data_IF_104445589293
#
_entry.id   IF_104445589293
#
_cell.length_a   1.000
_cell.length_b   1.000
_cell.length_c   1.000
_cell.angle_alpha   90.00
_cell.angle_beta   90.00
_cell.angle_gamma   90.00
#
_symmetry.space_group_name_H-M   'P 1'
#
loop_
_entity.id
_entity.type
_entity.pdbx_description
1 polymer ?
#
# COMPACT_ATOMS: atom_id res chain seq x y z
N UNK A 1 -4.75 -8.35 12.62
CA UNK A 1 -4.72 -7.91 13.51
C UNK A 1 -5.55 -8.29 14.97
N UNK A 2 -5.12 -8.59 15.98
CA UNK A 2 -6.23 -9.10 17.26
C UNK A 2 -6.21 -7.93 18.65
N UNK A 3 -5.72 -7.17 17.78
CA UNK A 3 -5.94 -5.76 19.17
C UNK A 3 -7.09 -4.96 18.34
N UNK A 4 -8.14 -4.91 19.27
CA UNK A 4 -9.26 -3.92 19.43
C UNK A 4 -8.84 -2.51 19.48
N UNK A 5 -8.02 -2.01 19.97
CA UNK A 5 -7.20 -0.91 19.69
C UNK A 5 -6.77 0.00 18.40
N UNK A 6 -6.24 -1.42 17.73
CA UNK A 6 -5.55 -1.01 16.32
C UNK A 6 -6.41 0.04 15.17
N UNK A 7 -5.81 1.20 14.39
CA UNK A 7 -7.09 1.59 13.47
C UNK A 7 -5.86 2.76 12.64
N UNK A 8 -6.26 2.99 11.84
CA UNK A 8 -5.52 3.28 10.65
C UNK A 8 -4.90 2.89 9.69
N UNK A 9 -4.10 4.01 8.77
CA UNK A 9 -3.70 3.08 7.49
C UNK A 9 -2.61 2.73 7.36
N UNK A 10 -2.12 1.67 6.40
CA UNK A 10 -0.14 1.33 6.74
C UNK A 10 0.02 0.81 5.30
N UNK A 11 1.01 1.02 4.43
CA UNK A 11 1.01 0.88 2.67
C UNK A 11 2.78 -0.01 3.35
N UNK A 12 2.52 -1.01 2.52
CA UNK A 12 4.02 -1.80 2.36
C UNK A 12 4.70 -2.09 0.72
N UNK A 13 5.87 -1.99 0.98
CA UNK A 13 6.06 -2.74 0.14
C UNK A 13 7.21 -3.75 0.45
N UNK A 14 8.03 -4.98 -0.82
CA UNK A 14 8.61 -5.60 -0.26
C UNK A 14 10.15 -5.52 -0.22
N UNK A 15 10.01 -5.43 1.11
CA UNK A 15 11.63 -5.44 1.75
C UNK A 15 11.54 -6.80 3.11
N UNK A 16 12.78 -6.51 3.29
CA UNK A 16 13.10 -7.17 4.74
C UNK A 16 12.45 -6.56 6.08
N UNK A 17 11.83 -6.78 6.69
CA UNK A 17 10.83 -6.15 7.33
C UNK A 17 11.90 -5.98 8.85
N UNK A 18 11.59 -4.48 9.34
CA UNK A 18 12.51 -3.56 10.73
C UNK A 18 11.91 -3.75 11.51
N UNK A 19 10.50 -4.26 12.02
CA UNK A 19 9.69 -4.12 13.15
C UNK A 19 8.79 -5.46 13.42
N UNK A 20 8.88 -5.75 14.35
CA UNK A 20 7.60 -7.09 14.84
C UNK A 20 6.31 -6.91 14.33
N UNK A 21 5.70 -5.72 13.86
CA UNK A 21 4.27 -5.72 13.51
C UNK A 21 4.14 -6.29 12.14
N UNK A 22 5.56 -5.55 11.30
CA UNK A 22 5.68 -5.90 10.02
C UNK A 22 6.01 -7.52 9.40
N UNK A 23 6.57 -8.20 10.36
CA UNK A 23 6.77 -9.05 10.66
C UNK A 23 5.55 -10.33 10.75
N UNK A 24 4.76 -9.96 11.24
CA UNK A 24 3.40 -10.79 12.19
C UNK A 24 2.51 -10.60 11.16
N UNK A 25 2.12 -8.96 10.33
CA UNK A 25 1.26 -9.13 8.97
C UNK A 25 1.97 -9.93 7.83
N UNK A 26 3.31 -9.55 7.54
CA UNK A 26 3.94 -10.94 6.34
C UNK A 26 3.18 -11.92 6.88
N UNK A 27 3.51 -12.51 8.05
CA UNK A 27 3.41 -14.16 8.14
C UNK A 27 2.14 -14.58 8.27
N UNK A 28 1.10 -13.40 8.73
CA UNK A 28 -0.47 -13.65 8.09
C UNK A 28 -1.02 -13.56 6.66
N UNK A 29 -0.53 -12.32 5.72
CA UNK A 29 -0.91 -12.69 4.81
C UNK A 29 -0.23 -13.80 4.19
N UNK A 30 1.18 -13.84 4.21
CA UNK A 30 1.64 -14.77 3.66
C UNK A 30 1.31 -16.48 3.78
N UNK A 31 0.91 -16.91 5.16
CA UNK A 31 -0.15 -18.00 5.17
C UNK A 31 -0.84 -18.84 4.48
N UNK A 32 -1.55 -17.59 3.70
CA UNK A 32 -2.47 -18.01 2.78
C UNK A 32 -1.76 -18.70 1.36
N UNK A 33 -0.50 -18.26 1.09
CA UNK A 33 0.71 -18.49 0.10
C UNK A 33 0.86 -20.28 -0.05
N UNK A 34 0.77 -21.08 -0.87
CA UNK A 34 1.35 -22.41 -1.08
C UNK A 34 2.76 -22.44 -1.25
N UNK A 35 3.30 -21.07 -0.57
CA UNK A 35 4.92 -21.15 -0.88
C UNK A 35 5.62 -21.85 0.54
N UNK A 36 7.11 -22.37 0.19
CA UNK A 36 7.99 -23.06 0.56
C UNK A 36 8.91 -22.52 1.22
N UNK A 37 9.96 -22.91 2.36
CA UNK A 37 11.24 -22.76 2.27
C UNK A 37 12.00 -22.16 0.92
N UNK A 38 12.17 -22.19 -0.43
CA UNK A 38 12.56 -22.17 -1.40
C UNK A 38 12.30 -20.44 -2.16
N UNK A 39 11.25 -20.19 -1.33
CA UNK A 39 10.67 -18.84 -1.21
C UNK A 39 11.53 -17.59 -0.44
N UNK A 40 12.18 -17.85 0.80
CA UNK A 40 12.96 -16.93 1.17
C UNK A 40 14.35 -17.49 0.35
N UNK A 41 14.96 -17.37 -0.15
CA UNK A 41 16.44 -17.90 -1.30
C UNK A 41 15.19 -17.27 -2.54
N UNK A 42 14.12 -17.18 -2.40
CA UNK A 42 13.47 -16.07 -4.18
C UNK A 42 13.14 -14.22 -3.50
N UNK A 43 12.77 -14.66 -2.33
CA UNK A 43 12.18 -13.41 -1.82
C UNK A 43 13.86 -12.60 -1.87
N UNK A 44 15.07 -13.22 -1.36
CA UNK A 44 16.36 -12.55 -1.12
C UNK A 44 17.01 -12.11 -2.71
N UNK A 45 16.90 -13.29 -2.94
CA UNK A 45 16.69 -13.02 -5.00
C UNK A 45 16.87 -11.85 -5.48
N UNK A 46 14.90 -12.09 -5.45
CA UNK A 46 14.39 -10.63 -5.55
C UNK A 46 14.78 -9.18 -5.60
N UNK A 47 15.29 -9.18 -3.85
CA UNK A 47 15.40 -7.99 -3.15
C UNK A 47 17.04 -7.85 -3.77
N UNK A 48 17.91 -8.57 -4.04
CA UNK A 48 18.90 -8.60 -4.77
C UNK A 48 19.15 -8.20 -6.13
N UNK A 49 18.03 -8.50 -6.56
CA UNK A 49 17.93 -7.89 -8.31
C UNK A 49 16.75 -6.74 -8.21
N UNK A 50 16.06 -6.57 -7.95
CA UNK A 50 14.92 -5.33 -8.18
C UNK A 50 15.31 -4.14 -7.17
N UNK A 51 15.46 -3.53 -8.74
CA UNK A 51 15.86 -2.19 -8.75
C UNK A 51 14.41 -1.32 -8.42
N UNK A 52 13.30 -1.77 -8.29
CA UNK A 52 11.88 -1.31 -8.05
C UNK A 52 11.59 -1.50 -6.83
N UNK A 53 12.27 -1.59 -5.76
CA UNK A 53 12.26 -1.56 -4.11
C UNK A 53 11.96 0.06 -3.63
N UNK A 54 13.08 0.75 -4.56
CA UNK A 54 12.85 2.41 -4.30
C UNK A 54 12.20 2.75 -4.84
N UNK A 55 11.12 2.81 -6.14
CA UNK A 55 10.10 2.79 -6.85
C UNK A 55 8.48 2.58 -5.89
N UNK A 56 8.65 1.45 -5.87
CA UNK A 56 7.86 0.94 -4.74
C UNK A 56 7.40 1.58 -3.44
N UNK A 57 8.30 2.09 -2.74
CA UNK A 57 8.71 2.59 -1.39
C UNK A 57 8.08 4.18 -1.84
N UNK A 58 8.29 5.08 -2.91
CA UNK A 58 7.87 6.34 -3.52
C UNK A 58 6.58 5.84 -3.38
N UNK A 59 6.01 4.71 -4.73
CA UNK A 59 4.34 4.87 -4.83
C UNK A 59 4.12 4.46 -3.49
N UNK A 60 4.17 3.89 -2.66
CA UNK A 60 4.23 3.67 -1.30
C UNK A 60 3.24 4.77 -0.49
N UNK A 61 4.56 6.07 -0.42
CA UNK A 61 4.45 6.72 0.16
C UNK A 61 3.40 8.00 -0.61
N UNK A 62 3.49 7.98 -2.03
CA UNK A 62 2.26 9.08 -2.26
C UNK A 62 0.67 8.45 -2.03
N UNK A 63 0.33 6.67 -2.12
CA UNK A 63 -0.88 6.47 -1.97
C UNK A 63 -1.04 6.31 -0.13
N UNK A 64 -0.08 6.20 0.41
CA UNK A 64 -0.26 6.54 2.39
C UNK A 64 -0.27 8.07 2.37
N UNK A 65 -0.12 8.95 1.94
CA UNK A 65 -0.01 10.29 2.13
C UNK A 65 -1.78 10.72 1.44
N UNK A 66 -1.80 10.72 0.40
CA UNK A 66 -3.28 10.51 -0.56
C UNK A 66 -4.28 9.96 -0.03
N UNK A 67 -4.20 8.75 0.82
CA UNK A 67 -5.48 7.92 1.54
C UNK A 67 -5.87 8.84 2.46
N UNK A 68 -4.47 8.92 3.62
CA UNK A 68 -4.81 9.99 4.69
C UNK A 68 -5.23 11.36 4.64
N UNK A 69 -4.67 12.17 3.73
CA UNK A 69 -5.51 13.34 3.58
C UNK A 69 -6.74 13.54 3.22
N UNK A 70 -6.90 12.86 1.99
CA UNK A 70 -8.51 12.71 2.03
C UNK A 70 -9.34 12.08 3.49
N UNK A 71 -8.75 11.10 3.62
CA UNK A 71 -10.04 10.26 5.09
C UNK A 71 -10.31 11.41 5.93
N UNK A 72 -8.59 12.16 6.44
CA UNK A 72 -8.68 13.05 7.26
C UNK A 72 -9.62 14.34 6.86
N UNK A 73 -10.01 14.50 5.90
CA UNK A 73 -11.03 15.93 5.86
C UNK A 73 -12.60 15.31 6.23
N UNK A 74 -12.96 14.47 6.28
CA UNK A 74 -14.34 13.91 6.61
C UNK A 74 -14.35 12.97 7.92
N UNK A 75 -13.60 12.11 7.94
CA UNK A 75 -13.61 11.35 9.38
C UNK A 75 -12.82 11.92 10.28
N UNK A 76 -13.09 11.14 11.61
CA UNK A 76 -11.93 11.68 12.90
C UNK A 76 -11.44 10.29 12.89
N UNK A 77 -10.41 10.77 13.63
CA UNK A 77 -9.48 9.66 14.50
C UNK A 77 -8.86 8.70 13.05
N UNK A 78 -8.53 9.21 11.84
CA UNK A 78 -7.73 8.96 10.86
C UNK A 78 -6.05 9.08 11.22
N UNK A 79 -5.70 7.82 11.82
CA UNK A 79 -4.05 7.35 11.87
C UNK A 79 -3.22 7.10 10.80
N UNK A 80 -2.45 7.84 10.32
CA UNK A 80 -1.41 8.06 9.48
C UNK A 80 -0.17 6.70 9.98
N UNK A 81 -0.27 5.15 9.50
CA UNK A 81 0.62 4.13 10.44
C UNK A 81 2.20 4.72 9.66
N UNK A 82 1.86 5.13 8.56
CA UNK A 82 3.46 5.27 7.49
C UNK A 82 3.34 3.97 6.56
N UNK A 83 4.66 4.40 5.88
CA UNK A 83 4.88 3.28 4.88
C UNK A 83 6.07 2.47 5.53
N UNK A 84 5.83 1.16 5.35
CA UNK A 84 6.21 0.17 6.04
C UNK A 84 7.03 -1.01 5.19
N UNK A 85 8.42 -2.14 5.51
CA UNK A 85 9.19 -2.54 4.27
C UNK A 85 8.61 -4.03 5.07
N UNK A 86 8.27 -5.27 4.22
CA UNK A 86 8.30 -6.28 4.82
C UNK A 86 8.05 -7.80 3.63
N UNK A 87 8.29 -8.85 3.84
CA UNK A 87 9.11 -9.71 3.04
C UNK A 87 7.20 -10.30 2.24
N UNK A 88 6.82 -9.97 1.64
CA UNK A 88 4.99 -10.51 1.08
C UNK A 88 5.04 -10.77 0.34
N UNK A 89 4.96 -12.71 0.01
CA UNK A 89 4.52 -13.13 -1.06
C UNK A 89 3.77 -12.94 -2.39
N UNK A 90 2.88 -11.89 -1.92
CA UNK A 90 2.10 -11.17 -3.24
C UNK A 90 2.44 -10.15 -3.63
N UNK A 91 3.79 -9.95 -3.54
CA UNK A 91 4.81 -8.74 -3.82
C UNK A 91 5.70 -9.26 -4.81
N UNK A 92 6.15 -10.48 -4.61
CA UNK A 92 7.07 -11.41 -5.25
C UNK A 92 7.04 -11.50 -6.75
N UNK A 93 8.21 -10.93 -7.69
CA UNK A 93 8.49 -11.37 -9.10
C UNK A 93 7.99 -10.19 -9.67
N UNK A 94 7.43 -8.72 -8.92
CA UNK A 94 6.88 -7.40 -9.44
C UNK A 94 7.83 -6.94 -10.67
N UNK A 95 7.56 -7.21 -11.73
CA UNK A 95 8.84 -6.32 -12.61
C UNK A 95 8.57 -4.84 -12.73
N UNK A 96 7.31 -4.47 -11.93
CA UNK A 96 6.97 -3.11 -12.16
C UNK A 96 7.04 -2.72 -10.18
N UNK A 97 6.76 -1.32 -9.77
CA UNK A 97 7.05 -0.78 -9.02
C UNK A 97 5.53 -1.44 -7.97
N UNK A 98 4.86 -2.03 -6.65
CA UNK A 98 4.13 -2.92 -6.59
C UNK A 98 4.19 -2.21 -4.94
N UNK A 99 3.40 -2.66 -4.44
CA UNK A 99 2.50 -2.44 -2.95
C UNK A 99 1.21 -3.21 -2.43
N UNK A 100 1.29 -2.89 -1.09
CA UNK A 100 0.01 -3.41 -0.41
C UNK A 100 -0.39 -2.60 0.66
N UNK A 101 -1.75 -2.70 0.25
CA UNK A 101 -2.09 -0.76 1.54
C UNK A 101 -3.36 -2.08 2.55
N UNK A 102 -3.11 -1.76 3.68
CA UNK A 102 -3.94 -1.89 4.59
C UNK A 102 -4.85 -0.70 5.15
N UNK A 103 -5.71 -0.96 4.63
CA UNK A 103 -7.02 0.42 4.87
C UNK A 103 -7.57 0.95 5.98
N UNK A 104 -7.71 -0.74 7.09
CA UNK A 104 -8.50 -0.60 7.92
C UNK A 104 -8.04 -1.46 9.02
N UNK A 105 -8.62 -1.48 10.10
CA UNK A 105 -8.03 -2.78 10.95
C UNK A 105 -9.81 -3.23 11.82
N UNK A 106 -9.96 -4.55 10.75
CA UNK A 106 -11.37 -5.40 10.84
C UNK A 106 -11.63 -5.52 12.35
N UNK A 107 -10.82 -6.01 13.36
CA UNK A 107 -10.92 -6.12 14.40
C UNK A 107 -10.70 -4.98 15.48
N UNK A 108 -10.96 -3.54 15.19
CA UNK A 108 -11.54 -2.56 15.29
C UNK A 108 -12.64 -2.05 15.18
N UNK A 109 -13.97 -2.11 15.93
CA UNK A 109 -15.29 -2.00 15.70
C UNK A 109 -15.61 -0.94 14.56
N UNK A 110 -14.79 0.59 15.11
CA UNK A 110 -15.22 1.88 14.19
C UNK A 110 -14.61 1.87 13.16
N UNK A 111 -13.48 1.11 12.77
CA UNK A 111 -12.87 0.63 11.18
C UNK A 111 -13.75 0.13 10.57
N UNK A 112 -14.01 -1.14 11.07
CA UNK A 112 -14.84 -2.43 10.89
C UNK A 112 -16.21 -1.64 10.16
N UNK A 113 -16.78 -0.59 11.02
CA UNK A 113 -18.20 -0.11 10.88
C UNK A 113 -17.78 1.29 9.53
N UNK A 114 -16.69 1.76 9.43
CA UNK A 114 -16.34 2.11 7.96
C UNK A 114 -16.14 1.59 6.88
N UNK A 115 -15.33 0.45 7.41
CA UNK A 115 -15.26 -0.55 6.13
C UNK A 115 -16.42 -1.04 5.41
N UNK A 116 -17.42 -0.97 6.02
CA UNK A 116 -18.74 -1.51 5.47
C UNK A 116 -19.38 -0.24 4.98
N UNK A 117 -18.98 1.10 4.60
CA UNK A 117 -19.48 2.09 4.13
C UNK A 117 -19.07 2.58 2.80
N UNK A 118 -19.96 2.69 2.15
CA UNK A 118 -19.55 3.30 0.67
C UNK A 118 -18.99 3.88 0.00
N UNK A 119 -19.09 4.92 0.80
CA UNK A 119 -18.70 6.76 0.67
C UNK A 119 -17.52 6.09 1.41
N UNK A 120 -17.10 5.14 2.83
CA UNK A 120 -15.49 5.11 3.00
C UNK A 120 -14.87 4.57 2.20
N UNK A 121 -15.60 3.75 1.21
CA UNK A 121 -14.66 2.89 0.28
C UNK A 121 -14.16 3.31 -0.52
N UNK A 122 -15.08 4.45 -1.15
CA UNK A 122 -15.34 5.51 -2.10
C UNK A 122 -13.92 6.46 -1.96
N UNK A 123 -13.83 6.66 -0.57
CA UNK A 123 -12.97 7.93 -0.64
C UNK A 123 -11.23 7.46 -0.27
N UNK A 124 -11.60 6.08 -0.05
CA UNK A 124 -9.68 4.95 -0.08
C UNK A 124 -9.70 4.53 -1.47
N UNK A 125 -10.65 4.69 -2.17
CA UNK A 125 -10.25 4.18 -3.66
C UNK A 125 -9.62 5.71 -4.51
N UNK A 126 -10.87 6.84 -4.18
CA UNK A 126 -10.33 8.35 -4.65
C UNK A 126 -8.60 8.68 -3.99
N UNK A 127 -8.43 8.50 -2.69
CA UNK A 127 -7.19 8.68 -2.24
C UNK A 127 -6.08 7.59 -2.80
N UNK A 128 -6.30 6.30 -3.17
CA UNK A 128 -5.38 5.48 -3.99
C UNK A 128 -5.18 5.84 -5.71
N UNK A 129 -6.39 6.33 -6.30
CA UNK A 129 -6.26 7.02 -7.88
C UNK A 129 -5.60 8.13 -7.74
N UNK A 130 -5.85 9.47 -6.72
CA UNK A 130 -4.98 10.57 -6.47
C UNK A 130 -3.32 10.19 -6.13
N UNK A 131 -3.20 9.02 -5.25
CA UNK A 131 -1.97 8.38 -4.67
C UNK A 131 -0.79 8.19 -6.00
N UNK A 132 -1.45 7.05 -7.20
CA UNK A 132 -0.98 6.84 -8.07
C UNK A 132 -0.59 7.53 -9.07
N UNK A 133 -1.74 8.93 -9.46
CA UNK A 133 -1.37 9.46 -10.00
C UNK A 133 -0.22 10.56 -9.77
N UNK A 134 -0.27 11.25 -8.76
CA UNK A 134 1.10 11.63 -8.39
C UNK A 134 2.05 11.02 -8.18
N UNK A 135 2.34 9.69 -8.20
CA UNK A 135 3.41 9.27 -8.06
C UNK A 135 3.92 9.40 -9.55
N UNK A 136 2.93 9.02 -10.80
CA UNK A 136 3.47 9.08 -12.59
C UNK A 136 3.39 10.44 -12.57
N UNK A 137 3.25 11.72 -12.12
CA UNK A 137 3.56 12.37 -12.35
C UNK A 137 5.03 13.19 -12.08
N UNK A 138 5.41 12.54 -10.77
CA UNK A 138 6.70 12.55 -10.10
C UNK A 138 8.09 12.04 -11.13
N UNK A 139 7.48 10.71 -11.74
CA UNK A 139 8.46 9.91 -12.69
C UNK A 139 8.18 10.14 -14.01
N UNK A 140 7.00 11.11 -14.45
CA UNK A 140 6.88 11.46 -15.73
C UNK A 140 6.17 12.52 -16.25
N UNK A 141 6.49 13.81 -15.66
CA UNK A 141 6.14 14.99 -15.24
C UNK A 141 4.92 15.22 -16.58
N UNK A 142 5.35 15.00 -17.87
CA UNK A 142 4.57 15.16 -18.90
C UNK A 142 3.34 13.65 -19.54
N UNK A 143 3.56 12.99 -18.33
CA UNK A 143 2.73 11.40 -18.93
C UNK A 143 1.63 11.93 -19.17
N UNK A 144 0.48 12.95 -18.59
CA UNK A 144 -0.79 12.88 -18.30
C UNK A 144 -1.04 14.67 -19.35
N UNK A 145 0.04 15.62 -20.04
CA UNK A 145 0.05 16.77 -20.48
C UNK A 145 -0.67 15.78 -22.25
N UNK A 146 -0.16 14.56 -22.64
CA UNK A 146 -0.24 13.85 -23.86
C UNK A 146 -1.79 14.14 -23.86
N UNK A 147 -2.67 13.21 -22.77
CA UNK A 147 -4.22 12.82 -23.11
C UNK A 147 -5.04 14.29 -23.06
N UNK A 148 -4.71 15.62 -22.21
CA UNK A 148 -5.73 16.72 -22.61
C UNK A 148 -5.17 17.26 -24.30
N UNK A 149 -4.24 17.04 -24.50
CA UNK A 149 -4.03 17.60 -26.42
C UNK A 149 -5.17 16.37 -27.21
N UNK A 150 -5.16 15.32 -27.11
CA UNK A 150 -5.75 14.43 -27.89
C UNK A 150 -7.75 14.27 -27.29
N UNK A 151 -8.25 15.16 -26.92
CA UNK A 151 -9.55 15.12 -26.75
C UNK A 151 -10.29 16.63 -27.43
N UNK A 152 -9.35 17.66 -28.12
CA UNK A 152 -9.35 18.72 -28.11
C UNK A 152 -9.26 19.02 -29.78
N UNK A 153 -9.52 17.81 -30.34
CA UNK A 153 -9.25 18.65 -32.59
C UNK A 153 -10.33 17.92 -32.84
#
# INVERSE_FOLDING_TARGET
SRNKNAYGIETYFLNLATDHDAIQVAARENATSTKNISDLQTILNDLMQNSKINESSRLASHVQESICQLLDSKYSMIKNKGVKQAPFYVLLGAQMPAILVETSFISNERECQRLNDSRYQDMICEGIVKGVRSYINEINPTAFLRESSAKGG
#
